data_IF_963096875661
#
_entry.id   IF_963096875661
#
_cell.length_a   1.000
_cell.length_b   1.000
_cell.length_c   1.000
_cell.angle_alpha   90.00
_cell.angle_beta   90.00
_cell.angle_gamma   90.00
#
_symmetry.space_group_name_H-M   'P 1'
#
loop_
_entity.id
_entity.type
_entity.pdbx_description
1 polymer ?
#
# COMPACT_ATOMS: atom_id res chain seq x y z
N UNK A 1 -8.53 8.31 -19.33
CA UNK A 1 -7.27 8.41 -18.35
C UNK A 1 -7.80 8.18 -17.34
N UNK A 2 -6.71 6.78 -17.07
CA UNK A 2 -6.79 6.09 -16.47
C UNK A 2 -6.34 6.89 -14.65
N UNK A 3 -7.14 7.52 -14.08
CA UNK A 3 -6.21 7.98 -12.68
C UNK A 3 -6.16 6.84 -11.96
N UNK A 4 -4.64 6.84 -12.10
CA UNK A 4 -3.87 6.16 -10.60
C UNK A 4 -4.23 6.58 -9.67
N UNK A 5 -5.07 5.45 -8.90
CA UNK A 5 -5.64 5.99 -7.44
C UNK A 5 -4.19 5.64 -6.95
N UNK A 6 -4.62 6.60 -5.73
CA UNK A 6 -3.23 6.66 -4.72
C UNK A 6 -3.60 5.39 -3.75
N UNK A 7 -2.03 4.78 -3.35
CA UNK A 7 -1.91 4.39 -2.61
C UNK A 7 -2.44 4.12 -1.07
N UNK A 8 -2.78 2.71 -0.48
CA UNK A 8 -3.52 2.96 0.85
C UNK A 8 -2.61 4.14 1.81
N UNK A 9 -2.84 4.58 3.08
CA UNK A 9 -2.32 4.89 4.05
C UNK A 9 -1.87 4.05 4.82
N UNK A 10 -1.08 4.08 5.67
CA UNK A 10 -0.55 3.02 6.18
C UNK A 10 -0.55 3.85 8.00
N UNK A 11 -1.21 3.06 8.99
CA UNK A 11 -1.31 3.87 10.03
C UNK A 11 -0.01 2.73 11.49
N UNK A 12 0.87 3.72 12.03
CA UNK A 12 1.66 3.24 13.09
C UNK A 12 1.18 4.29 14.03
N UNK A 13 1.17 3.26 15.10
CA UNK A 13 1.33 3.98 16.68
C UNK A 13 3.21 3.67 17.60
N UNK A 14 3.22 4.95 17.90
CA UNK A 14 4.97 5.17 18.71
C UNK A 14 3.83 5.49 19.99
N UNK A 15 5.21 4.70 20.87
CA UNK A 15 4.98 5.04 22.28
C UNK A 15 6.03 6.09 22.28
N UNK A 16 5.73 7.04 23.05
CA UNK A 16 6.75 8.40 23.76
C UNK A 16 7.17 8.19 25.08
N UNK A 17 8.13 8.44 26.06
CA UNK A 17 8.09 8.45 27.18
C UNK A 17 7.97 9.87 27.81
N UNK A 18 7.67 10.57 28.90
CA UNK A 18 7.48 12.15 29.03
C UNK A 18 8.48 12.68 28.85
N UNK A 19 9.82 12.27 28.75
CA UNK A 19 11.01 13.08 28.18
C UNK A 19 11.31 13.19 26.86
N UNK A 20 10.91 12.41 26.33
CA UNK A 20 10.94 12.38 24.49
C UNK A 20 10.20 13.40 24.38
N UNK A 21 8.35 13.62 25.02
CA UNK A 21 7.68 14.24 24.52
C UNK A 21 7.47 15.68 25.16
N UNK A 22 8.47 15.94 25.90
CA UNK A 22 8.85 17.05 26.47
C UNK A 22 9.79 18.31 25.52
N UNK A 23 10.84 17.25 25.29
CA UNK A 23 12.09 17.65 25.00
C UNK A 23 11.97 17.49 23.19
N UNK A 24 10.76 16.58 22.67
CA UNK A 24 11.36 16.53 21.34
C UNK A 24 12.02 15.80 20.85
N UNK A 25 11.79 14.39 19.97
CA UNK A 25 12.45 13.54 19.30
C UNK A 25 12.44 13.46 17.72
N UNK A 26 13.45 12.90 17.01
CA UNK A 26 13.37 12.12 16.22
C UNK A 26 13.34 10.40 16.22
N UNK A 27 12.17 9.99 15.93
CA UNK A 27 12.36 8.64 15.85
C UNK A 27 12.30 7.99 14.33
N UNK A 28 12.56 6.70 14.25
CA UNK A 28 12.29 6.00 12.85
C UNK A 28 11.54 4.80 13.42
N UNK A 29 10.52 4.66 12.42
CA UNK A 29 9.56 3.71 12.10
C UNK A 29 9.88 2.96 11.01
N UNK A 30 10.07 1.46 11.54
CA UNK A 30 9.55 0.30 10.34
C UNK A 30 8.19 0.37 9.94
N UNK A 31 7.58 0.28 8.59
CA UNK A 31 6.90 0.47 7.96
C UNK A 31 6.99 -0.58 6.92
N UNK A 32 5.50 -1.83 7.18
CA UNK A 32 5.95 -3.25 6.30
C UNK A 32 5.03 -2.33 4.70
N UNK A 33 5.32 -2.16 3.83
CA UNK A 33 5.32 -1.44 2.58
C UNK A 33 5.16 -2.71 1.26
N UNK A 34 4.89 -2.47 0.48
CA UNK A 34 4.81 -3.40 -0.78
C UNK A 34 5.88 -2.76 -1.50
N UNK A 35 6.56 -3.34 -2.13
CA UNK A 35 7.47 -2.56 -2.89
C UNK A 35 7.90 -3.06 -4.43
N UNK A 36 7.60 -2.29 -5.49
CA UNK A 36 7.75 -2.80 -6.51
C UNK A 36 8.91 -3.78 -6.74
N UNK A 37 8.77 -4.99 -7.46
CA UNK A 37 9.50 -6.19 -7.66
C UNK A 37 10.88 -5.78 -8.42
N UNK A 38 11.96 -5.83 -7.95
CA UNK A 38 13.23 -5.14 -8.90
C UNK A 38 13.25 -5.77 -10.34
N UNK A 39 12.97 -7.29 -10.13
CA UNK A 39 13.26 -8.41 -11.44
C UNK A 39 12.46 -8.06 -12.35
N UNK A 40 11.39 -8.22 -12.14
CA UNK A 40 9.93 -7.84 -13.42
C UNK A 40 9.87 -6.16 -13.36
N UNK A 41 10.18 -5.26 -12.43
CA UNK A 41 10.23 -3.76 -12.69
C UNK A 41 8.43 -3.42 -12.93
N UNK A 42 7.77 -4.30 -11.49
CA UNK A 42 6.27 -4.11 -11.37
C UNK A 42 5.69 -4.93 -12.55
N UNK A 43 6.04 -5.44 -13.97
CA UNK A 43 5.66 -6.16 -14.81
C UNK A 43 4.80 -7.32 -14.20
N UNK A 44 5.19 -7.98 -13.03
CA UNK A 44 5.04 -9.50 -12.49
C UNK A 44 5.09 -10.24 -13.55
N UNK A 45 6.11 -10.18 -14.88
CA UNK A 45 6.55 -11.24 -15.62
C UNK A 45 7.99 -11.19 -15.48
N UNK A 46 8.42 -12.82 -15.88
CA UNK A 46 9.59 -13.11 -15.99
C UNK A 46 10.38 -12.32 -16.79
N UNK A 47 11.67 -11.53 -16.44
CA UNK A 47 12.82 -10.90 -17.49
C UNK A 47 12.77 -11.30 -18.56
N UNK A 48 12.83 -11.31 -19.68
CA UNK A 48 12.80 -11.16 -21.14
C UNK A 48 11.95 -12.09 -21.86
N UNK A 49 10.43 -12.56 -20.96
CA UNK A 49 9.63 -12.96 -21.49
C UNK A 49 8.13 -12.25 -21.71
N UNK A 50 7.22 -12.67 -22.31
CA UNK A 50 6.51 -12.01 -23.40
C UNK A 50 4.90 -12.08 -22.45
N UNK A 51 4.09 -11.01 -22.24
CA UNK A 51 2.64 -11.00 -22.23
C UNK A 51 1.95 -11.48 -23.62
N UNK A 52 0.92 -12.29 -23.12
CA UNK A 52 0.44 -12.26 -24.36
C UNK A 52 -1.16 -12.31 -23.79
N UNK A 53 -1.73 -11.48 -25.39
CA UNK A 53 -3.54 -10.77 -24.89
C UNK A 53 -4.35 -12.20 -23.82
N UNK A 54 -5.08 -11.59 -23.37
CA UNK A 54 -6.07 -12.65 -22.89
C UNK A 54 -7.17 -12.82 -23.77
N UNK A 55 -7.08 -14.66 -24.11
CA UNK A 55 -7.99 -14.87 -25.15
C UNK A 55 -9.18 -15.21 -24.92
N UNK A 56 -9.53 -15.12 -23.19
CA UNK A 56 -11.05 -15.47 -22.55
C UNK A 56 -11.81 -13.97 -22.90
N UNK A 57 -11.24 -12.85 -22.55
CA UNK A 57 -11.68 -11.54 -22.65
C UNK A 57 -11.05 -10.91 -23.72
N UNK A 58 -10.63 -11.36 -24.64
CA UNK A 58 -10.16 -10.69 -25.89
C UNK A 58 -9.50 -9.37 -25.60
N UNK A 59 -8.58 -9.61 -24.40
CA UNK A 59 -7.89 -8.32 -24.05
C UNK A 59 -8.54 -7.16 -23.64
N UNK A 60 -10.12 -7.58 -23.06
CA UNK A 60 -10.89 -6.27 -22.01
C UNK A 60 -10.68 -6.79 -20.50
N UNK A 61 -9.83 -7.54 -20.15
CA UNK A 61 -9.56 -7.73 -18.83
C UNK A 61 -11.22 -8.12 -18.27
N UNK A 62 -12.16 -8.24 -18.47
CA UNK A 62 -13.12 -8.28 -18.11
C UNK A 62 -14.40 -9.19 -19.01
N UNK A 63 -15.44 -9.73 -18.30
CA UNK A 63 -15.91 -10.81 -19.40
C UNK A 63 -17.49 -10.20 -19.22
N UNK A 64 -18.78 -10.29 -20.02
CA UNK A 64 -19.97 -9.75 -19.57
C UNK A 64 -21.04 -10.92 -19.67
N UNK A 65 -21.50 -11.12 -18.64
CA UNK A 65 -22.57 -12.16 -18.67
C UNK A 65 -23.94 -11.78 -18.83
N UNK A 66 -24.86 -12.04 -19.56
CA UNK A 66 -26.41 -11.65 -19.88
C UNK A 66 -27.19 -12.22 -18.84
N UNK A 67 -27.32 -11.83 -17.70
CA UNK A 67 -28.44 -12.73 -16.74
C UNK A 67 -29.89 -12.35 -17.25
N UNK A 68 -30.83 -13.05 -16.79
CA UNK A 68 -32.51 -13.04 -17.39
C UNK A 68 -32.91 -11.90 -17.96
N UNK A 69 -32.84 -12.84 -19.34
CA UNK A 69 -33.67 -12.84 -20.38
C UNK A 69 -32.91 -11.86 -21.72
N UNK A 70 -31.38 -11.03 -20.82
CA UNK A 70 -30.98 -10.11 -22.08
C UNK A 70 -31.00 -8.73 -21.41
N UNK A 71 -32.03 -8.36 -20.73
CA UNK A 71 -32.15 -6.77 -19.89
C UNK A 71 -31.03 -6.29 -19.03
N UNK A 72 -30.25 -7.67 -18.26
CA UNK A 72 -29.45 -6.91 -17.99
C UNK A 72 -28.20 -7.38 -18.26
N UNK A 73 -26.85 -6.51 -17.90
CA UNK A 73 -25.82 -7.57 -18.33
C UNK A 73 -24.82 -7.02 -17.15
N UNK A 74 -24.10 -8.23 -16.56
CA UNK A 74 -22.86 -8.15 -15.66
C UNK A 74 -22.03 -8.06 -15.99
N UNK A 75 -21.26 -7.36 -15.50
CA UNK A 75 -19.62 -7.20 -16.10
C UNK A 75 -18.71 -7.74 -14.71
N UNK A 76 -18.14 -8.89 -14.92
CA UNK A 76 -17.10 -9.38 -14.30
C UNK A 76 -15.74 -9.55 -14.46
N UNK A 77 -14.71 -9.83 -13.35
CA UNK A 77 -13.74 -9.46 -13.73
C UNK A 77 -13.34 -10.78 -14.71
N UNK A 78 -12.33 -11.02 -15.66
CA UNK A 78 -11.97 -11.74 -16.34
C UNK A 78 -11.02 -12.72 -15.65
N UNK A 79 -11.04 -13.80 -14.90
CA UNK A 79 -10.38 -14.94 -13.67
C UNK A 79 -8.95 -15.12 -14.58
N UNK A 80 -9.00 -15.39 -15.71
CA UNK A 80 -7.49 -15.95 -16.96
C UNK A 80 -6.60 -14.74 -16.32
N UNK A 81 -7.09 -13.60 -16.61
CA UNK A 81 -5.83 -12.29 -16.75
C UNK A 81 -6.28 -11.45 -15.54
N UNK A 82 -7.24 -11.79 -14.59
CA UNK A 82 -7.52 -10.98 -13.20
C UNK A 82 -7.39 -9.57 -13.79
N UNK A 83 -8.50 -8.94 -14.50
CA UNK A 83 -8.65 -7.62 -14.79
C UNK A 83 -7.07 -7.01 -15.82
N UNK A 84 -6.28 -7.70 -16.19
CA UNK A 84 -5.23 -7.02 -16.41
C UNK A 84 -5.27 -7.10 -18.29
N UNK A 85 -6.15 -8.17 -18.97
CA UNK A 85 -6.48 -8.41 -19.77
C UNK A 85 -5.38 -8.99 -21.06
N UNK A 86 -4.06 -9.07 -20.23
CA UNK A 86 -3.08 -9.93 -20.46
C UNK A 86 -2.38 -11.21 -19.55
N UNK A 87 -1.81 -12.55 -20.08
CA UNK A 87 -1.97 -13.30 -19.30
C UNK A 87 -0.35 -13.80 -19.37
N UNK A 88 0.16 -13.61 -18.14
CA UNK A 88 2.02 -14.08 -18.12
C UNK A 88 2.17 -15.45 -18.60
N UNK A 89 2.55 -15.30 -19.69
CA UNK A 89 3.43 -16.46 -20.55
C UNK A 89 4.55 -17.23 -19.10
N UNK A 90 4.69 -16.25 -18.40
CA UNK A 90 5.90 -16.75 -17.17
C UNK A 90 5.85 -15.51 -16.36
N UNK A 91 5.07 -16.23 -15.19
CA UNK A 91 5.24 -15.19 -14.06
C UNK A 91 6.92 -14.79 -13.57
N UNK A 92 6.84 -13.92 -13.01
CA UNK A 92 8.06 -14.05 -11.72
C UNK A 92 7.84 -14.19 -11.17
N UNK A 93 9.12 -15.55 -10.66
CA UNK A 93 9.63 -16.28 -9.63
C UNK A 93 9.60 -15.46 -8.55
N UNK A 94 10.01 -14.39 -8.25
CA UNK A 94 10.33 -13.73 -7.07
C UNK A 94 8.80 -13.27 -6.28
N UNK A 95 7.91 -12.42 -7.31
CA UNK A 95 6.65 -11.63 -6.92
C UNK A 95 5.25 -12.72 -7.55
N UNK A 96 5.69 -14.12 -8.18
CA UNK A 96 4.51 -14.56 -8.63
C UNK A 96 3.62 -13.86 -9.52
N UNK A 97 4.09 -12.75 -10.16
CA UNK A 97 2.70 -12.72 -10.84
C UNK A 97 2.28 -11.11 -10.32
N UNK A 98 2.34 -10.62 -9.33
CA UNK A 98 1.95 -9.83 -8.76
C UNK A 98 2.54 -8.22 -8.98
N UNK A 99 3.87 -7.99 -9.30
CA UNK A 99 4.66 -7.22 -9.82
C UNK A 99 5.24 -6.36 -8.29
N UNK A 100 4.68 -6.77 -7.13
CA UNK A 100 5.23 -5.76 -6.02
C UNK A 100 5.64 -7.65 -5.10
N UNK A 101 6.84 -6.91 -4.02
CA UNK A 101 7.19 -8.14 -2.74
C UNK A 101 7.32 -7.18 -1.85
N UNK A 102 6.53 -7.84 -0.48
CA UNK A 102 6.58 -7.44 0.58
C UNK A 102 7.66 -6.78 1.32
N UNK A 103 8.38 -5.66 1.45
CA UNK A 103 9.02 -4.82 2.20
C UNK A 103 8.85 -3.93 3.33
N UNK A 104 10.47 -3.68 3.84
CA UNK A 104 9.98 -2.96 4.93
C UNK A 104 10.82 -0.93 4.51
N UNK A 105 10.18 -0.70 5.01
CA UNK A 105 11.21 1.08 4.98
C UNK A 105 10.91 1.81 6.47
N UNK A 106 11.88 2.10 6.65
CA UNK A 106 12.67 2.94 7.46
C UNK A 106 11.76 4.72 7.23
N UNK A 107 11.03 5.12 7.65
CA UNK A 107 10.62 6.36 7.93
C UNK A 107 10.51 7.35 9.51
N UNK A 108 11.66 8.69 9.18
CA UNK A 108 12.05 9.04 9.78
C UNK A 108 10.90 10.70 10.22
N UNK A 109 10.54 10.47 11.34
CA UNK A 109 9.54 11.23 12.15
C UNK A 109 10.05 12.47 13.09
N UNK A 110 10.10 13.80 12.73
CA UNK A 110 9.75 14.90 13.61
C UNK A 110 9.02 14.87 14.50
N UNK A 111 9.08 14.33 16.05
CA UNK A 111 8.08 14.92 16.92
C UNK A 111 8.95 15.69 17.65
N UNK A 112 7.86 17.14 17.83
CA UNK A 112 7.75 18.16 18.41
C UNK A 112 7.95 18.07 19.81
N UNK A 113 8.67 19.30 20.46
CA UNK A 113 8.44 19.99 21.69
C UNK A 113 7.37 20.12 22.48
N UNK A 114 7.07 19.73 23.32
CA UNK A 114 5.73 20.25 24.36
C UNK A 114 4.41 19.10 24.18
N UNK A 115 4.51 17.93 23.83
CA UNK A 115 3.31 17.43 23.54
C UNK A 115 2.78 16.52 24.60
N UNK A 116 1.51 17.58 24.74
CA UNK A 116 1.02 17.08 26.44
C UNK A 116 -0.30 15.26 26.09
N UNK A 117 -0.51 15.49 25.25
CA UNK A 117 -1.40 14.52 24.50
C UNK A 117 -1.26 13.58 23.01
N UNK A 118 -1.82 12.87 22.54
CA UNK A 118 -1.75 12.35 21.21
C UNK A 118 -1.42 13.14 20.06
N UNK A 119 -0.22 13.17 18.99
CA UNK A 119 -0.44 13.90 18.09
C UNK A 119 -0.26 12.63 16.71
N UNK A 120 -1.14 13.34 15.83
CA UNK A 120 -1.09 12.28 14.71
C UNK A 120 -0.10 13.11 13.51
N UNK A 121 0.68 12.76 13.22
CA UNK A 121 1.77 13.11 12.37
C UNK A 121 1.85 12.37 10.74
N UNK A 122 1.48 13.17 9.79
CA UNK A 122 1.54 12.88 8.29
C UNK A 122 2.40 13.03 7.48
N UNK A 123 3.16 11.76 7.24
CA UNK A 123 4.22 11.79 6.26
C UNK A 123 3.93 11.11 4.90
N UNK A 124 3.82 12.11 3.91
CA UNK A 124 3.46 12.04 2.17
C UNK A 124 4.15 11.24 1.57
N UNK A 125 3.80 10.11 0.74
CA UNK A 125 4.28 9.59 -0.05
C UNK A 125 5.33 8.41 0.36
N UNK A 126 4.85 8.31 1.35
CA UNK A 126 5.52 6.81 2.38
C UNK A 126 4.54 5.39 2.71
N UNK A 127 3.69 5.79 2.59
CA UNK A 127 2.19 4.30 2.79
C UNK A 127 2.97 3.76 1.43
N UNK A 128 1.37 2.89 1.03
CA UNK A 128 1.21 1.67 -0.15
C UNK A 128 1.06 2.41 -1.11
N UNK A 129 2.41 1.54 -2.66
CA UNK A 129 2.14 2.20 -3.56
C UNK A 129 0.84 2.19 -4.04
N UNK A 130 0.46 3.17 -4.72
CA UNK A 130 -0.72 3.23 -5.61
C UNK A 130 -0.68 2.20 -6.63
N UNK A 131 -2.15 1.34 -6.80
CA UNK A 131 -2.42 0.19 -8.15
C UNK A 131 -1.94 1.00 -9.57
N UNK A 132 -1.40 -0.29 -9.95
CA UNK A 132 -0.77 0.42 -12.06
C UNK A 132 0.37 1.76 -11.77
N UNK A 133 1.05 1.77 -10.94
CA UNK A 133 2.32 2.95 -11.10
C UNK A 133 1.28 4.00 -10.42
N UNK A 134 0.13 4.28 -9.41
CA UNK A 134 -0.19 5.51 -8.71
C UNK A 134 0.48 5.67 -7.66
N UNK A 135 0.16 7.15 -7.12
CA UNK A 135 0.72 7.69 -6.36
C UNK A 135 1.06 7.47 -4.61
N UNK A 136 2.07 6.77 -3.87
CA UNK A 136 1.85 6.02 -3.15
C UNK A 136 0.97 6.88 -2.02
N UNK A 137 0.68 6.20 -1.06
CA UNK A 137 -0.28 6.74 0.38
C UNK A 137 0.70 7.08 1.25
N UNK A 138 0.22 7.75 2.51
CA UNK A 138 0.80 8.73 3.41
C UNK A 138 1.16 7.45 4.61
N UNK A 139 2.49 7.64 5.61
CA UNK A 139 2.26 6.98 6.48
C UNK A 139 1.84 7.99 7.69
N UNK A 140 0.73 7.55 8.59
CA UNK A 140 0.25 8.23 9.50
C UNK A 140 0.67 8.08 10.66
N UNK A 141 1.30 8.35 11.45
CA UNK A 141 2.07 8.42 12.96
C UNK A 141 1.28 8.72 13.98
N UNK A 142 0.51 8.29 14.77
CA UNK A 142 -0.01 8.80 16.08
C UNK A 142 1.13 8.42 17.12
N UNK A 143 1.62 9.31 17.61
CA UNK A 143 2.27 9.94 18.83
C UNK A 143 1.63 9.61 20.26
N UNK A 144 1.51 8.67 20.83
CA UNK A 144 1.13 8.56 22.32
C UNK A 144 1.86 8.94 23.44
N UNK A 145 2.01 9.19 24.76
CA UNK A 145 2.65 9.43 25.47
C UNK A 145 2.10 7.87 26.86
N UNK A 146 3.60 7.22 26.79
CA UNK A 146 3.23 5.98 27.94
C UNK A 146 2.80 6.32 29.51
N UNK A 147 1.59 5.84 30.06
CA UNK A 147 1.32 6.71 30.99
C UNK A 147 2.39 5.60 32.14
N UNK A 148 3.11 6.45 32.96
CA UNK A 148 3.42 6.33 33.99
C UNK A 148 2.91 5.40 35.33
N UNK A 149 2.80 4.00 35.85
CA UNK A 149 2.07 3.98 36.95
C UNK A 149 2.52 4.52 38.21
N UNK A 150 3.18 5.21 37.80
CA UNK A 150 3.32 6.11 38.74
C UNK A 150 2.71 7.56 39.25
N UNK A 151 2.17 8.29 38.37
CA UNK A 151 1.96 9.75 37.29
C UNK A 151 0.25 9.41 37.18
N UNK A 152 -0.95 9.34 38.02
CA UNK A 152 -1.62 9.53 38.08
C UNK A 152 -1.58 11.22 38.03
N UNK A 153 -2.41 11.85 36.80
CA UNK A 153 -2.66 12.88 37.54
C UNK A 153 -3.56 13.49 38.07
N UNK A 154 -3.25 14.33 39.29
CA UNK A 154 -4.18 14.88 39.63
C UNK A 154 -3.52 16.20 39.35
N UNK A 155 -4.56 17.31 39.21
CA UNK A 155 -4.06 18.54 39.10
C UNK A 155 -4.63 19.00 37.66
#
# INVERSE_FOLDING_TARGET
SQRSRQGADIQVQVQLSFMEAAKGCTKTVMVNIDKECSPCSGSGAQPGTKTRKCTYCNGKGETVSSQMGGMFQVRHMCGPCRGKGQVLESPCKTCHGEGTVPGTQAVEIDIPAGMDTTVMLRVAGKGQPGPKGGTPGSVIVTASITPHPFFCKGG
#
